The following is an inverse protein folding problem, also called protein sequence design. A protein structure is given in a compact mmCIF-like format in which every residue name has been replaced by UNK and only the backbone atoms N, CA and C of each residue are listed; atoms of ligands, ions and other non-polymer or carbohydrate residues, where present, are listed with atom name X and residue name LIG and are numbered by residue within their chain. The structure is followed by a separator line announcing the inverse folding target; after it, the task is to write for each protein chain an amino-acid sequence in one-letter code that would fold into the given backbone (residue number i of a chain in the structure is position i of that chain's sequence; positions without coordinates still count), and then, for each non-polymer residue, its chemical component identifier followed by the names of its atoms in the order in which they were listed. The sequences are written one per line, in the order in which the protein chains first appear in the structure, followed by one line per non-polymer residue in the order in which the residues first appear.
data_IF_476065993430
#
_entry.id   IF_476065993430
#
_cell.length_a   1.000
_cell.length_b   1.000
_cell.length_c   1.000
_cell.angle_alpha   90.00
_cell.angle_beta   90.00
_cell.angle_gamma   90.00
#
_symmetry.space_group_name_H-M   'P 1'
#
loop_
_entity.id
_entity.type
_entity.pdbx_description
1 polymer ?
#
# COMPACT_ATOMS: atom_id res chain seq x y z
N UNK A 1 -15.01 58.25 14.04
CA UNK A 1 -14.04 57.87 12.65
C UNK A 1 -12.85 57.09 13.04
N UNK A 2 -12.80 55.78 12.51
CA UNK A 2 -11.37 54.91 12.79
C UNK A 2 -10.88 54.61 14.20
N UNK A 3 -11.34 53.23 14.41
CA UNK A 3 -10.48 52.32 13.63
C UNK A 3 -11.46 50.78 13.55
N UNK A 4 -12.07 50.78 12.85
CA UNK A 4 -12.33 49.14 12.29
C UNK A 4 -11.05 48.95 11.61
N UNK A 5 -10.16 47.48 12.14
CA UNK A 5 -9.48 47.14 11.81
C UNK A 5 -8.46 45.92 12.60
N UNK A 6 -9.60 45.16 13.02
CA UNK A 6 -8.90 44.06 13.92
C UNK A 6 -9.90 43.23 13.33
N UNK A 7 -10.77 43.35 13.04
CA UNK A 7 -11.61 41.68 12.17
C UNK A 7 -11.20 41.62 11.32
N UNK A 8 -11.41 40.73 10.29
CA UNK A 8 -10.79 39.73 9.62
C UNK A 8 -8.79 39.27 9.67
N UNK A 9 -8.80 38.35 10.16
CA UNK A 9 -7.84 37.48 10.39
C UNK A 9 -7.56 35.79 10.94
N UNK A 10 -8.65 35.83 12.19
CA UNK A 10 -8.69 34.49 12.58
C UNK A 10 -10.06 33.64 11.94
N UNK A 11 -9.85 32.81 11.46
CA UNK A 11 -10.55 31.90 10.49
C UNK A 11 -10.38 31.13 9.22
N UNK A 12 -8.75 31.03 8.98
CA UNK A 12 -8.92 29.40 8.76
C UNK A 12 -8.68 28.48 9.23
N UNK A 13 -9.65 27.54 9.09
CA UNK A 13 -9.53 26.05 9.74
C UNK A 13 -8.55 25.46 9.29
N UNK A 14 -8.00 25.45 10.69
CA UNK A 14 -6.30 25.11 10.79
C UNK A 14 -6.68 23.30 9.88
N UNK A 15 -7.83 22.77 9.87
CA UNK A 15 -8.45 21.90 8.85
C UNK A 15 -7.92 20.47 8.58
N UNK A 16 -7.75 20.20 10.01
CA UNK A 16 -7.33 18.40 9.72
C UNK A 16 -8.51 17.74 9.93
N UNK A 17 -8.66 17.21 8.90
CA UNK A 17 -10.15 15.90 9.01
C UNK A 17 -10.11 14.88 10.26
N UNK A 18 -10.82 14.97 10.91
CA UNK A 18 -10.90 14.11 11.70
C UNK A 18 -11.78 12.85 12.15
N UNK A 19 -12.24 12.25 10.63
CA UNK A 19 -13.65 11.85 10.40
C UNK A 19 -12.79 10.51 9.75
N UNK A 20 -12.21 9.61 10.54
CA UNK A 20 -11.96 8.46 10.38
C UNK A 20 -12.58 7.24 9.46
N UNK A 21 -12.28 6.73 8.00
CA UNK A 21 -13.14 5.85 7.71
C UNK A 21 -12.22 4.66 7.47
N UNK A 22 -12.21 3.41 8.26
CA UNK A 22 -12.20 1.92 8.31
C UNK A 22 -12.37 1.22 7.25
N UNK A 23 -12.33 0.89 5.74
CA UNK A 23 -12.83 0.12 4.68
C UNK A 23 -12.46 -1.55 5.70
N UNK A 24 -13.88 -1.93 5.16
CA UNK A 24 -14.14 -3.27 5.89
C UNK A 24 -13.61 -4.52 4.62
N UNK A 25 -13.71 -4.04 3.50
CA UNK A 25 -13.67 -5.04 2.05
C UNK A 25 -12.47 -4.81 1.80
N UNK A 26 -11.59 -6.13 1.08
CA UNK A 26 -10.36 -5.85 0.49
C UNK A 26 -10.82 -4.76 -0.63
N UNK A 27 -11.94 -4.79 -1.33
CA UNK A 27 -12.45 -3.85 -2.29
C UNK A 27 -12.20 -2.34 -2.15
N UNK A 28 -12.85 -1.96 -1.28
CA UNK A 28 -13.21 -0.56 -0.28
C UNK A 28 -11.88 -0.13 0.20
N UNK A 29 -10.52 -1.54 0.39
CA UNK A 29 -9.40 -0.79 1.13
C UNK A 29 -8.25 -0.60 -0.10
N UNK A 30 -8.61 -1.12 -0.81
CA UNK A 30 -7.72 -1.14 -2.55
C UNK A 30 -8.06 0.25 -2.64
N UNK A 31 -9.62 0.53 -3.19
CA UNK A 31 -10.01 1.75 -3.14
C UNK A 31 -9.83 3.01 -2.84
N UNK A 32 -10.04 2.74 -1.28
CA UNK A 32 -9.09 3.67 -0.28
C UNK A 32 -7.91 4.16 -0.20
N UNK A 33 -6.74 3.15 -0.53
CA UNK A 33 -5.25 3.42 -0.27
C UNK A 33 -5.14 4.31 -2.09
N UNK A 34 -5.58 3.97 -2.89
CA UNK A 34 -5.67 4.53 -3.99
C UNK A 34 -5.99 5.84 -4.27
N UNK A 35 -7.18 6.03 -3.95
CA UNK A 35 -7.51 7.41 -3.82
C UNK A 35 -6.41 8.29 -2.76
N UNK A 36 -6.02 7.86 -1.60
CA UNK A 36 -5.44 8.22 -0.89
C UNK A 36 -3.86 8.67 -1.76
N UNK A 37 -3.20 8.26 -2.35
CA UNK A 37 -1.91 8.35 -3.18
C UNK A 37 -2.53 9.37 -4.08
N UNK A 38 -3.63 8.84 -5.21
CA UNK A 38 -3.92 10.40 -6.00
C UNK A 38 -4.32 11.69 -5.12
N UNK A 39 -5.30 11.77 -4.15
CA UNK A 39 -5.22 12.69 -3.34
C UNK A 39 -3.75 13.77 -2.82
N UNK A 40 -2.50 12.76 -2.39
CA UNK A 40 -1.66 13.01 -1.88
C UNK A 40 -0.95 13.33 -3.80
N UNK A 41 -0.45 13.23 -4.28
CA UNK A 41 -0.10 13.36 -5.54
C UNK A 41 -0.49 14.37 -6.11
N UNK A 42 -2.20 14.86 -5.95
CA UNK A 42 -3.06 16.29 -6.79
C UNK A 42 -2.55 17.48 -5.57
N UNK A 43 -2.56 16.89 -4.26
CA UNK A 43 -2.81 18.30 -3.31
C UNK A 43 -0.99 18.22 -3.14
N UNK A 44 -0.03 17.18 -3.24
CA UNK A 44 1.38 17.97 -2.85
C UNK A 44 2.38 17.25 -4.03
N UNK A 45 1.71 17.57 -5.50
CA UNK A 45 2.59 17.29 -6.35
C UNK A 45 4.25 17.65 -6.30
N UNK A 46 4.50 18.76 -5.64
CA UNK A 46 5.72 19.23 -5.60
C UNK A 46 6.69 18.76 -4.49
N UNK A 47 5.71 17.53 -3.53
CA UNK A 47 6.77 16.96 -2.87
C UNK A 47 7.07 15.27 -3.59
N UNK A 48 5.76 15.40 -4.26
CA UNK A 48 5.96 14.04 -4.38
C UNK A 48 6.78 13.68 -5.75
N UNK A 49 7.04 14.88 -6.60
CA UNK A 49 8.09 15.07 -7.73
C UNK A 49 9.67 14.65 -6.37
N UNK A 50 10.19 15.39 -5.54
CA UNK A 50 11.14 15.31 -5.05
C UNK A 50 11.20 13.96 -4.05
N UNK A 51 10.37 13.57 -3.89
CA UNK A 51 10.47 11.80 -3.04
C UNK A 51 11.11 10.65 -4.45
N UNK A 52 10.18 10.96 -5.76
CA UNK A 52 10.55 10.35 -6.91
C UNK A 52 12.40 10.17 -6.98
N UNK A 53 12.61 11.52 -7.00
CA UNK A 53 14.06 11.53 -7.19
C UNK A 53 14.72 11.12 -6.39
N UNK A 54 14.58 11.07 -4.65
CA UNK A 54 14.70 10.72 -3.89
C UNK A 54 15.08 8.94 -4.07
N UNK A 55 13.59 8.38 -4.49
CA UNK A 55 13.60 6.76 -4.94
C UNK A 55 14.97 6.83 -6.25
N UNK A 56 15.13 7.60 -7.25
CA UNK A 56 16.02 7.23 -8.03
C UNK A 56 17.42 7.47 -7.89
N UNK A 57 17.50 8.03 -6.98
CA UNK A 57 18.71 8.74 -6.12
C UNK A 57 19.38 6.77 -5.53
N UNK A 58 18.60 6.38 -4.93
CA UNK A 58 18.57 5.48 -3.84
C UNK A 58 18.74 4.03 -4.76
N UNK A 59 18.19 3.99 -5.88
CA UNK A 59 17.82 2.55 -6.76
C UNK A 59 19.69 2.89 -7.37
N UNK A 60 20.07 3.98 -7.99
CA UNK A 60 21.35 3.92 -8.96
C UNK A 60 22.56 3.81 -7.38
N UNK A 61 22.88 4.26 -6.35
CA UNK A 61 24.18 4.22 -5.69
C UNK A 61 23.97 2.21 -4.97
N UNK A 62 22.40 1.29 -4.67
CA UNK A 62 21.85 0.25 -4.76
C UNK A 62 22.91 -0.79 -6.14
N UNK A 63 22.95 -0.04 -7.27
CA UNK A 63 23.79 -0.48 -8.35
C UNK A 63 24.99 -0.58 -8.75
N UNK A 64 25.56 0.50 -7.83
CA UNK A 64 26.91 1.10 -7.78
C UNK A 64 27.45 0.26 -7.07
N UNK A 65 26.78 -0.45 -5.58
CA UNK A 65 27.43 -1.59 -4.44
C UNK A 65 27.20 -2.59 -5.65
N UNK A 66 26.44 -2.85 -6.52
CA UNK A 66 26.99 -4.28 -6.75
C UNK A 66 27.63 -4.47 -8.13
N UNK A 67 27.83 -3.22 -8.93
CA UNK A 67 29.06 -3.78 -9.65
C UNK A 67 30.62 -3.15 -9.27
N UNK A 68 30.98 -4.32 -9.49
CA UNK A 68 32.94 -4.31 -9.49
C UNK A 68 33.08 -3.16 -10.04
N UNK A 69 34.05 -2.74 -9.79
CA UNK A 69 35.01 -1.10 -10.33
C UNK A 69 35.21 -1.55 -11.54
N UNK A 70 34.79 -0.56 -12.93
CA UNK A 70 35.34 -0.60 -14.00
C UNK A 70 35.55 0.68 -14.15
N UNK A 71 36.39 1.62 -14.44
CA UNK A 71 36.58 3.01 -13.66
C UNK A 71 36.05 3.91 -15.19
N UNK A 72 34.61 4.62 -15.29
CA UNK A 72 34.41 5.36 -16.07
C UNK A 72 34.37 6.95 -15.39
N UNK A 73 34.97 8.02 -15.55
CA UNK A 73 35.19 8.95 -14.89
C UNK A 73 34.10 10.26 -15.54
N UNK A 74 32.99 9.57 -16.16
CA UNK A 74 31.38 10.46 -16.58
C UNK A 74 30.63 10.05 -15.26
N UNK A 75 30.69 9.24 -14.38
CA UNK A 75 29.34 9.09 -13.32
C UNK A 75 29.55 9.89 -12.51
N UNK A 76 30.95 10.44 -11.68
CA UNK A 76 31.30 11.25 -10.39
C UNK A 76 30.57 12.79 -11.08
N UNK A 77 30.37 13.09 -12.46
CA UNK A 77 29.65 14.11 -12.76
C UNK A 77 28.22 14.26 -13.08
N UNK A 78 27.54 12.85 -12.95
CA UNK A 78 26.17 12.27 -12.72
C UNK A 78 25.40 12.40 -11.36
N UNK A 79 26.37 12.54 -10.63
CA UNK A 79 25.67 12.23 -8.72
C UNK A 79 25.97 13.41 -8.38
N UNK A 80 26.96 14.19 -8.30
CA UNK A 80 26.75 15.64 -8.51
C UNK A 80 26.37 16.50 -8.33
N UNK A 81 25.55 16.14 -10.30
CA UNK A 81 24.43 16.78 -10.59
C UNK A 81 23.14 16.63 -10.13
N UNK A 82 22.86 15.37 -10.01
CA UNK A 82 22.05 14.78 -9.01
C UNK A 82 21.38 15.18 -7.87
N UNK A 83 22.32 15.50 -7.33
CA UNK A 83 22.28 15.97 -5.62
C UNK A 83 22.43 17.03 -5.48
N UNK A 84 22.72 18.15 -6.56
CA UNK A 84 22.52 19.19 -6.70
C UNK A 84 20.79 19.89 -6.78
N UNK A 85 20.64 18.83 -8.26
CA UNK A 85 18.80 18.78 -8.26
C UNK A 85 18.13 18.61 -7.37
N UNK A 86 18.26 17.79 -6.52
CA UNK A 86 17.49 17.15 -5.08
C UNK A 86 17.57 18.39 -4.17
N UNK A 87 19.05 18.74 -4.11
CA UNK A 87 18.97 20.02 -3.36
C UNK A 87 18.48 21.16 -3.50
N UNK A 88 18.34 21.20 -5.02
CA UNK A 88 17.20 22.68 -5.45
C UNK A 88 16.29 22.57 -5.31
N UNK A 89 15.91 20.80 -5.04
CA UNK A 89 14.14 20.93 -5.33
C UNK A 89 13.86 21.14 -3.75
N UNK A 90 14.66 20.48 -2.88
CA UNK A 90 14.56 20.76 -1.48
C UNK A 90 14.10 22.52 -1.41
N UNK A 91 15.22 23.25 -1.70
CA UNK A 91 15.37 24.86 -1.72
C UNK A 91 13.94 25.22 -2.00
N UNK A 92 13.61 24.48 -3.35
CA UNK A 92 12.08 25.18 -4.39
C UNK A 92 10.77 24.98 -2.87
N UNK A 93 10.77 23.73 -2.66
CA UNK A 93 9.83 24.12 -1.81
C UNK A 93 9.90 24.02 -0.44
N UNK A 94 11.13 24.47 0.17
CA UNK A 94 11.55 25.64 1.32
C UNK A 94 10.66 26.97 0.76
N UNK A 95 10.64 27.10 -0.24
CA UNK A 95 10.23 28.74 -0.64
C UNK A 95 8.69 28.79 -0.84
N UNK A 96 8.24 27.30 -1.01
CA UNK A 96 6.70 27.45 -1.87
C UNK A 96 6.05 27.10 -0.56
N UNK A 97 6.27 26.53 0.59
CA UNK A 97 5.59 25.50 0.84
C UNK A 97 5.90 26.23 2.81
N UNK A 98 4.63 26.10 3.52
CA UNK A 98 4.96 26.43 5.23
C UNK A 98 5.34 25.45 5.57
N UNK A 99 5.81 24.97 6.89
CA UNK A 99 5.48 24.18 7.77
C UNK A 99 4.37 23.40 7.71
N UNK A 100 2.99 24.26 8.22
CA UNK A 100 1.80 23.86 8.19
C UNK A 100 1.61 22.55 6.74
N UNK A 101 1.40 23.23 5.93
CA UNK A 101 1.11 22.24 4.48
C UNK A 101 2.12 20.65 4.64
N UNK A 102 3.14 21.17 4.88
CA UNK A 102 4.29 19.58 5.29
C UNK A 102 3.62 19.08 6.87
N UNK A 103 3.04 19.50 7.91
CA UNK A 103 2.41 18.54 8.86
C UNK A 103 1.27 18.14 8.30
N UNK A 104 0.42 18.92 7.39
CA UNK A 104 -1.07 18.32 7.19
C UNK A 104 -0.71 17.26 6.16
N UNK A 105 -0.20 17.16 5.39
CA UNK A 105 0.71 15.98 4.11
C UNK A 105 1.34 14.76 5.55
N UNK A 106 2.14 15.24 6.17
CA UNK A 106 2.03 14.17 7.39
C UNK A 106 0.67 13.31 7.98
N UNK A 107 0.38 14.21 8.24
CA UNK A 107 -1.22 13.37 9.30
C UNK A 107 -2.14 12.76 8.35
N UNK A 108 -1.92 13.42 7.17
CA UNK A 108 -2.92 12.84 6.29
C UNK A 108 -2.53 11.57 6.17
N UNK A 109 -1.14 11.15 5.81
CA UNK A 109 -0.37 9.81 5.05
C UNK A 109 -0.39 8.87 6.88
N UNK A 110 -0.40 9.70 7.97
CA UNK A 110 -1.09 8.47 9.17
C UNK A 110 -1.78 8.17 9.33
N UNK A 111 -2.68 9.09 9.12
CA UNK A 111 -4.39 8.76 9.07
C UNK A 111 -4.89 7.61 8.04
N UNK A 112 -4.21 7.80 6.77
CA UNK A 112 -4.28 6.68 5.97
C UNK A 112 -3.74 5.61 6.62
N UNK A 113 -2.69 5.22 6.78
CA UNK A 113 -1.90 4.06 7.60
C UNK A 113 -2.64 3.46 8.62
N UNK A 114 -3.19 4.51 9.31
CA UNK A 114 -4.30 4.09 10.23
C UNK A 114 -5.40 3.66 10.16
N UNK A 115 -6.29 4.22 8.93
CA UNK A 115 -7.43 3.66 8.32
C UNK A 115 -7.44 2.12 7.62
N UNK A 116 -6.33 2.34 7.06
CA UNK A 116 -6.02 0.73 6.35
C UNK A 116 -5.33 -0.07 7.04
N UNK A 117 -5.18 0.30 8.61
CA UNK A 117 -4.87 -1.26 9.71
C UNK A 117 -3.29 -1.04 9.75
N UNK A 118 -2.50 -0.38 8.63
CA UNK A 118 -0.84 -0.39 8.64
C UNK A 118 -0.34 -0.16 9.75
N UNK A 119 -0.85 1.03 10.44
CA UNK A 119 -0.11 1.82 11.65
C UNK A 119 -1.32 1.13 13.21
N UNK A 120 -1.14 0.69 13.78
CA UNK A 120 -1.53 0.33 15.67
C UNK A 120 -1.97 1.46 15.49
N UNK A 121 -1.53 2.50 16.05
CA UNK A 121 -1.41 4.11 16.73
C UNK A 121 -2.61 4.98 16.03
N UNK A 122 -4.00 5.20 16.44
CA UNK A 122 -4.63 6.43 15.37
C UNK A 122 -3.67 7.88 16.10
N UNK A 123 -3.53 8.31 14.42
CA UNK A 123 -2.82 9.68 15.03
C UNK A 123 -3.74 10.82 15.59
N UNK A 124 -2.95 11.48 16.69
CA UNK A 124 -3.70 12.34 17.33
C UNK A 124 -3.91 13.47 16.85
N UNK A 125 -4.56 14.16 16.60
CA UNK A 125 -5.16 15.56 15.60
C UNK A 125 -4.75 16.51 16.81
N UNK A 126 -4.79 16.48 18.28
CA UNK A 126 -4.52 17.51 19.01
C UNK A 126 -3.33 18.08 18.80
N UNK A 127 -2.21 16.70 19.35
CA UNK A 127 -0.78 16.92 18.78
C UNK A 127 -0.43 17.78 17.32
N UNK A 128 -0.94 17.37 16.26
CA UNK A 128 -1.02 18.16 15.22
C UNK A 128 -1.25 19.37 15.38
N UNK A 129 -2.23 19.81 15.47
CA UNK A 129 -2.67 21.13 15.78
C UNK A 129 -2.10 21.79 16.93
N UNK A 130 -1.16 21.25 17.98
CA UNK A 130 -0.56 21.87 18.84
C UNK A 130 0.83 21.98 17.84
N UNK A 131 1.59 21.15 17.37
CA UNK A 131 2.58 21.66 16.57
C UNK A 131 2.41 22.44 15.61
N UNK A 132 1.45 22.67 14.86
CA UNK A 132 1.13 23.56 13.76
C UNK A 132 0.95 25.21 14.47
N UNK A 133 0.12 24.88 15.35
CA UNK A 133 0.22 26.43 16.27
C UNK A 133 1.89 26.66 16.67
N UNK A 134 2.19 25.48 17.31
CA UNK A 134 3.94 26.36 17.73
C UNK A 134 5.15 26.57 16.64
N UNK A 135 4.40 26.13 15.37
CA UNK A 135 5.19 26.56 14.14
C UNK A 135 5.21 27.01 13.24
N UNK A 136 3.91 27.59 13.19
CA UNK A 136 3.21 28.52 12.31
C UNK A 136 3.89 29.59 11.63
N UNK A 137 5.14 30.14 12.79
CA UNK A 137 5.69 31.59 12.40
C UNK A 137 7.12 30.99 11.84
N UNK A 138 7.68 30.07 12.24
CA UNK A 138 8.99 29.36 11.97
C UNK A 138 9.30 29.02 11.06
N UNK A 139 10.59 29.71 10.39
CA UNK A 139 10.85 29.45 9.09
C UNK A 139 11.05 27.63 9.01
N UNK A 140 11.06 27.51 7.60
CA UNK A 140 11.22 26.23 7.35
C UNK A 140 12.46 25.69 7.03
N UNK A 141 12.45 24.85 7.90
CA UNK A 141 14.51 24.57 7.54
C UNK A 141 14.71 23.01 6.69
N UNK A 142 15.51 22.87 5.99
CA UNK A 142 16.02 21.78 5.41
C UNK A 142 15.86 20.31 5.90
N UNK A 143 16.69 20.67 7.19
CA UNK A 143 16.56 19.61 7.92
C UNK A 143 14.97 19.10 8.36
N UNK A 144 14.03 19.82 8.49
CA UNK A 144 12.52 19.20 9.12
C UNK A 144 12.17 18.52 7.61
N UNK A 145 12.85 19.56 6.11
CA UNK A 145 11.97 19.00 4.83
C UNK A 145 12.43 17.71 4.47
N UNK A 146 14.07 17.64 4.89
CA UNK A 146 14.40 15.98 4.74
C UNK A 146 14.12 15.14 5.50
N UNK A 147 13.41 15.37 7.07
CA UNK A 147 12.70 14.20 7.41
C UNK A 147 11.27 14.26 7.32
N UNK A 148 10.53 15.07 6.63
CA UNK A 148 9.41 14.86 7.15
C UNK A 148 9.49 14.52 5.04
N UNK A 149 10.24 14.63 4.16
CA UNK A 149 9.86 13.35 3.43
C UNK A 149 10.08 12.09 3.03
N UNK A 150 11.27 12.17 3.99
CA UNK A 150 11.62 10.48 4.18
C UNK A 150 10.32 10.06 4.93
N UNK A 151 9.76 10.67 5.99
CA UNK A 151 8.68 9.98 6.38
C UNK A 151 7.23 10.02 5.58
N UNK A 152 6.98 10.64 4.56
CA UNK A 152 5.87 10.67 3.33
C UNK A 152 6.41 9.61 2.35
N UNK A 153 7.82 9.83 2.02
CA UNK A 153 8.06 8.51 1.09
C UNK A 153 7.52 7.20 1.93
N UNK A 154 7.81 6.92 2.66
CA UNK A 154 8.21 5.93 3.83
C UNK A 154 6.40 5.22 3.60
N UNK A 155 5.55 5.88 4.07
CA UNK A 155 4.13 6.23 4.44
C UNK A 155 3.81 5.85 3.02
N UNK A 156 4.35 6.46 1.98
CA UNK A 156 3.60 6.52 0.41
C UNK A 156 3.99 4.95 -0.26
N UNK A 157 4.97 4.86 0.10
CA UNK A 157 5.46 3.26 0.01
C UNK A 157 4.77 2.26 0.45
N UNK A 158 4.63 1.88 1.71
CA UNK A 158 3.77 0.88 2.75
C UNK A 158 2.64 1.19 1.73
N UNK A 159 1.70 2.24 1.82
CA UNK A 159 0.49 2.54 1.42
C UNK A 159 0.37 1.68 -0.15
N UNK A 160 1.59 1.72 -0.82
CA UNK A 160 1.19 1.49 -2.51
C UNK A 160 1.36 0.14 -2.60
N UNK A 161 2.38 -0.69 -1.91
CA UNK A 161 2.80 -1.80 -1.61
C UNK A 161 1.12 -3.08 -0.91
N UNK A 162 0.52 -2.17 -0.25
CA UNK A 162 -0.66 -2.82 0.50
C UNK A 162 -1.08 -2.78 -0.67
N UNK A 163 -1.67 -1.73 -1.68
CA UNK A 163 -2.82 -1.48 -2.44
C UNK A 163 -2.26 -2.62 -3.51
N UNK A 164 -1.24 -3.03 -3.93
CA UNK A 164 -0.55 -3.19 -4.86
C UNK A 164 -0.68 -5.18 -4.09
N UNK A 165 -0.54 -5.42 -3.28
CA UNK A 165 -0.70 -6.60 -2.27
C UNK A 165 -1.92 -6.83 -2.71
N UNK A 166 -2.64 -6.50 -2.23
CA UNK A 166 -4.60 -6.70 -2.10
C UNK A 166 -5.00 -6.28 -3.69
N UNK A 167 -4.51 -6.18 -4.45
CA UNK A 167 -4.76 -6.12 -6.15
C UNK A 167 -4.28 -7.27 -6.55
N UNK A 168 -3.02 -8.19 -6.52
CA UNK A 168 -3.05 -9.28 -6.29
C UNK A 168 -3.44 -10.10 -6.19
N UNK A 169 -3.81 -10.02 -4.64
CA UNK A 169 -4.55 -11.14 -3.48
C UNK A 169 -6.88 -11.38 -4.00
N UNK A 170 -7.08 -10.25 -4.53
CA UNK A 170 -8.11 -10.06 -5.43
C UNK A 170 -7.76 -10.84 -6.32
N UNK A 171 -7.01 -10.56 -7.40
CA UNK A 171 -6.97 -11.24 -8.81
C UNK A 171 -6.95 -12.57 -8.77
N UNK A 172 -6.15 -13.22 -7.44
CA UNK A 172 -6.14 -14.62 -7.41
C UNK A 172 -7.21 -15.38 -6.55
N UNK A 173 -8.10 -14.62 -5.56
CA UNK A 173 -9.58 -14.87 -5.10
C UNK A 173 -10.38 -15.20 -6.69
N UNK A 174 -10.45 -14.06 -7.40
CA UNK A 174 -11.14 -14.49 -8.43
C UNK A 174 -11.21 -15.64 -9.11
N UNK A 175 -9.57 -15.83 -9.23
CA UNK A 175 -9.27 -16.98 -10.26
C UNK A 175 -9.55 -18.75 -9.16
N UNK A 176 -9.67 -18.34 -8.22
CA UNK A 176 -9.39 -19.80 -7.18
C UNK A 176 -11.13 -19.96 -7.01
N UNK A 177 -12.11 -19.16 -7.22
CA UNK A 177 -13.51 -18.94 -7.53
C UNK A 177 -14.03 -19.73 -8.61
N UNK A 178 -13.43 -19.06 -10.07
CA UNK A 178 -13.46 -19.47 -11.15
C UNK A 178 -13.58 -21.44 -11.15
N UNK A 179 -11.91 -21.53 -10.58
CA UNK A 179 -11.94 -23.33 -10.40
C UNK A 179 -12.54 -23.58 -9.78
N UNK A 180 -12.90 -23.65 -8.72
CA UNK A 180 -14.39 -23.84 -7.77
C UNK A 180 -15.57 -24.02 -8.99
N UNK A 181 -15.66 -22.85 -9.58
CA UNK A 181 -16.76 -23.06 -10.38
C UNK A 181 -16.88 -24.08 -11.45
N UNK A 182 -16.11 -24.63 -11.85
CA UNK A 182 -15.94 -25.05 -13.36
C UNK A 182 -15.27 -26.57 -12.33
N UNK A 183 -15.07 -26.82 -11.11
CA UNK A 183 -14.77 -28.35 -10.71
C UNK A 183 -16.71 -28.65 -10.62
N UNK A 184 -17.40 -27.90 -10.43
CA UNK A 184 -19.05 -28.33 -10.31
C UNK A 184 -19.62 -28.14 -11.53
N UNK A 185 -19.01 -27.64 -12.55
CA UNK A 185 -19.93 -27.51 -13.90
C UNK A 185 -19.39 -28.91 -14.96
N UNK A 186 -18.10 -29.28 -14.69
CA UNK A 186 -17.18 -30.68 -15.53
C UNK A 186 -17.83 -31.65 -15.33
N UNK A 187 -18.08 -32.59 -15.67
CA UNK A 187 -18.85 -33.78 -15.97
C UNK A 187 -17.89 -35.06 -15.61
N UNK A 188 -16.82 -34.66 -16.34
CA UNK A 188 -15.49 -35.67 -16.29
C UNK A 188 -14.55 -35.67 -15.42
N UNK A 189 -14.44 -37.19 -14.99
CA UNK A 189 -14.07 -37.63 -13.79
C UNK A 189 -12.47 -37.21 -13.87
N UNK A 190 -11.59 -37.15 -14.99
CA UNK A 190 -10.38 -36.86 -15.12
C UNK A 190 -9.98 -34.97 -15.51
N UNK A 191 -11.12 -34.52 -15.50
CA UNK A 191 -11.20 -32.83 -15.56
C UNK A 191 -11.01 -32.75 -14.10
N UNK A 192 -12.19 -33.54 -13.14
CA UNK A 192 -12.90 -32.69 -12.54
C UNK A 192 -11.38 -33.18 -11.32
N UNK A 193 -10.86 -34.36 -11.24
CA UNK A 193 -9.24 -34.68 -10.96
C UNK A 193 -8.21 -33.32 -10.91
N UNK A 194 -7.97 -33.21 -12.20
CA UNK A 194 -7.07 -31.96 -13.06
C UNK A 194 -7.78 -30.13 -11.84
N UNK A 195 -8.65 -30.38 -11.96
CA UNK A 195 -9.16 -29.07 -10.94
C UNK A 195 -9.06 -29.52 -9.48
N UNK A 196 -9.03 -30.00 -9.00
CA UNK A 196 -8.91 -30.52 -7.71
C UNK A 196 -7.85 -30.27 -7.18
N UNK A 197 -6.40 -30.86 -8.10
CA UNK A 197 -4.78 -30.68 -7.78
C UNK A 197 -4.92 -28.99 -8.24
N UNK A 198 -5.84 -28.37 -8.79
CA UNK A 198 -5.39 -27.55 -9.19
C UNK A 198 -5.43 -26.27 -8.15
N UNK A 199 -6.84 -26.56 -7.66
CA UNK A 199 -7.41 -25.62 -6.60
C UNK A 199 -6.02 -25.81 -5.46
N UNK A 200 -5.61 -27.31 -4.75
CA UNK A 200 -5.19 -27.74 -3.55
C UNK A 200 -3.64 -26.52 -3.91
N UNK A 201 -3.06 -26.84 -5.52
CA UNK A 201 -1.91 -26.36 -5.68
C UNK A 201 -1.87 -24.70 -5.55
N UNK A 202 -3.37 -24.00 -5.42
CA UNK A 202 -3.93 -22.62 -5.22
C UNK A 202 -3.81 -22.18 -3.78
N UNK A 203 -4.14 -23.48 -3.01
CA UNK A 203 -4.66 -23.06 -1.82
C UNK A 203 -2.89 -23.23 -0.80
N UNK A 204 -2.03 -23.88 -1.06
CA UNK A 204 -0.98 -23.90 -1.13
C UNK A 204 -0.07 -22.92 -1.26
N UNK A 205 -0.17 -22.58 -2.22
CA UNK A 205 0.58 -20.82 -2.83
C UNK A 205 -0.13 -19.73 -1.78
N UNK A 206 -1.58 -19.79 -1.64
CA UNK A 206 -2.64 -18.84 -0.84
C UNK A 206 -1.83 -18.68 -0.04
N UNK A 207 -1.61 -19.79 0.90
CA UNK A 207 -1.00 -19.39 2.70
C UNK A 207 0.59 -18.83 2.41
N UNK A 208 1.17 -19.30 1.67
CA UNK A 208 2.68 -18.64 1.41
C UNK A 208 2.52 -17.44 0.83
N UNK A 209 1.91 -16.77 0.03
CA UNK A 209 2.13 -15.59 -1.10
C UNK A 209 0.83 -14.61 -0.36
N UNK A 210 0.10 -14.85 0.19
CA UNK A 210 -1.29 -14.32 0.46
C UNK A 210 -1.67 -14.17 1.85
N UNK A 211 -1.20 -14.06 3.12
CA UNK A 211 -1.46 -14.35 4.56
C UNK A 211 -2.78 -13.24 5.02
N UNK A 212 -3.35 -12.50 4.35
CA UNK A 212 -4.45 -12.01 4.38
C UNK A 212 -5.42 -12.66 4.49
N UNK A 213 -5.87 -13.45 3.28
CA UNK A 213 -6.66 -14.04 2.22
C UNK A 213 -7.55 -14.92 3.32
N UNK A 214 -7.53 -15.26 4.11
CA UNK A 214 -7.75 -16.25 5.37
C UNK A 214 -8.99 -15.46 6.29
N UNK A 215 -8.30 -14.15 6.13
CA UNK A 215 -9.48 -12.99 6.84
C UNK A 215 -10.04 -12.22 5.70
N UNK A 216 -9.79 -11.86 4.55
CA UNK A 216 -10.51 -11.47 3.59
C UNK A 216 -11.35 -12.17 2.96
N UNK A 217 -11.00 -13.49 2.71
CA UNK A 217 -12.29 -14.57 2.11
C UNK A 217 -12.44 -15.68 2.63
N UNK A 218 -12.98 -15.42 3.83
CA UNK A 218 -13.30 -16.83 4.88
C UNK A 218 -14.20 -17.97 3.91
N UNK A 219 -14.94 -17.48 3.11
CA UNK A 219 -16.17 -18.35 2.42
C UNK A 219 -15.78 -19.12 1.39
N UNK A 220 -14.48 -18.55 0.64
CA UNK A 220 -14.22 -19.08 -0.78
C UNK A 220 -12.91 -20.29 -0.26
N UNK A 221 -12.24 -19.86 0.72
CA UNK A 221 -11.02 -20.61 1.27
C UNK A 221 -11.93 -21.96 1.84
N UNK A 222 -13.50 -21.54 2.43
CA UNK A 222 -14.29 -22.55 3.27
C UNK A 222 -14.21 -23.60 1.79
N UNK A 223 -14.99 -23.20 0.69
CA UNK A 223 -15.30 -23.77 -1.08
C UNK A 223 -14.55 -24.57 -1.22
N UNK A 224 -13.54 -23.90 -1.45
CA UNK A 224 -11.60 -24.47 -1.67
C UNK A 224 -11.51 -25.90 -1.11
N UNK A 225 -11.55 -25.86 0.26
CA UNK A 225 -10.79 -27.10 1.26
C UNK A 225 -12.11 -28.18 0.99
N UNK A 226 -13.42 -27.57 1.19
CA UNK A 226 -14.34 -28.27 0.92
C UNK A 226 -14.66 -29.62 -0.60
N UNK A 227 -14.12 -28.99 -1.50
CA UNK A 227 -13.85 -29.82 -2.93
C UNK A 227 -12.67 -30.10 -2.44
N UNK A 228 -11.89 -29.86 -1.87
CA UNK A 228 -10.58 -30.98 -2.21
C UNK A 228 -10.84 -32.20 -0.78
N UNK A 229 -12.06 -32.13 0.18
CA UNK A 229 -12.46 -32.95 0.59
C UNK A 229 -13.40 -34.03 0.19
N UNK A 230 -14.06 -33.73 -0.81
CA UNK A 230 -15.84 -34.14 -0.78
C UNK A 230 -15.24 -35.73 -1.74
N UNK A 231 -14.20 -35.63 -2.93
CA UNK A 231 -13.59 -36.53 -3.64
C UNK A 231 -13.14 -37.56 -2.84
N UNK A 232 -11.80 -37.28 -2.04
CA UNK A 232 -11.43 -38.54 -1.11
C UNK A 232 -12.65 -39.40 -0.20
N UNK A 233 -13.92 -38.72 -0.35
CA UNK A 233 -14.43 -40.04 0.25
C UNK A 233 -15.50 -40.73 -0.90
N UNK A 234 -15.42 -40.39 -2.07
CA UNK A 234 -15.91 -40.66 -3.11
C UNK A 234 -14.97 -41.66 -3.84
N UNK A 235 -13.67 -41.56 -3.65
CA UNK A 235 -12.71 -42.44 -4.32
C UNK A 235 -12.44 -43.47 -3.49
N UNK A 236 -12.86 -43.38 -1.83
CA UNK A 236 -12.80 -44.58 -1.42
C UNK A 236 -13.85 -45.06 -1.07
N UNK A 237 -14.92 -45.00 -1.10
CA UNK A 237 -16.86 -45.26 -1.14
C UNK A 237 -16.45 -46.58 -3.28
N UNK A 238 -15.51 -45.59 -4.10
CA UNK A 238 -15.90 -46.49 -4.96
C UNK A 238 -14.54 -47.51 -5.08
N UNK A 239 -13.37 -47.75 -4.10
CA UNK A 239 -12.25 -48.43 -4.43
C UNK A 239 -12.98 -50.05 -3.51
N UNK A 240 -13.56 -49.48 -2.56
CA UNK A 240 -14.90 -50.96 -1.83
C UNK A 240 -15.69 -51.55 -2.77
N UNK A 241 -16.29 -50.47 -3.55
CA UNK A 241 -17.05 -51.32 -4.80
C UNK A 241 -16.24 -52.25 -6.29
N UNK A 242 -15.02 -52.02 -6.20
CA UNK A 242 -14.50 -53.32 -7.50
C UNK A 242 -13.75 -54.32 -6.99
N UNK A 243 -13.58 -54.56 -5.83
CA UNK A 243 -13.02 -55.97 -5.26
C UNK A 243 -14.19 -57.09 -6.12
N UNK A 244 -13.73 -58.06 -6.26
CA UNK A 244 -14.28 -59.44 -7.15
C UNK A 244 -14.22 -59.55 -5.11
N UNK A 245 -15.66 -60.67 -4.76
CA UNK A 245 -15.37 -61.39 -4.04
C UNK A 245 -14.92 -62.77 -4.94
N UNK A 246 -13.80 -63.29 -4.61
CA UNK A 246 -13.35 -64.06 -4.74
C UNK A 246 -13.95 -65.46 -3.72
N UNK A 247 -14.59 -66.60 -4.69
CA UNK A 247 -14.89 -67.48 -3.95
C UNK A 247 -14.38 -68.85 -4.40
#
# INVERSE_FOLDING_TARGET
MSSQATKELEGEELGLDEKFIIPQTPKAKSEHAAKVIQDFSNSYADMDNVISLIQRDKQRLKQEEQASPQETPSEEKSLDREKNELDRAIASIAQVRSIVDILKALYAMEKALYELRLATKKPNTRDYMQQIQDSKHKPLTANFLKESLRVLKSSKEKIQEFAKHLQLERAFAKELRKDIAMLDLVESKESKAAYIKQIDKKLCEAREKFPSLEQNYPKMLQAATSAIKQPLQEFGKNALKTMPIGL
#
